data_IF_676710245686
#
_entry.id   IF_676710245686
#
_cell.length_a   1.000
_cell.length_b   1.000
_cell.length_c   1.000
_cell.angle_alpha   90.00
_cell.angle_beta   90.00
_cell.angle_gamma   90.00
#
_symmetry.space_group_name_H-M   'P 1'
#
loop_
_entity.id
_entity.type
_entity.pdbx_description
1 polymer ?
#
# COMPACT_ATOMS: atom_id res chain seq x y z
N UNK A 1 -34.85 -16.08 -12.10
CA UNK A 1 -34.63 -14.70 -12.75
C UNK A 1 -32.47 -15.06 -12.50
N UNK A 2 -31.73 -15.68 -12.94
CA UNK A 2 -30.61 -16.01 -12.65
C UNK A 2 -29.75 -14.51 -13.54
N UNK A 3 -29.11 -13.56 -12.70
CA UNK A 3 -28.20 -12.66 -12.73
C UNK A 3 -27.21 -13.38 -13.18
N UNK A 4 -26.60 -13.30 -14.50
CA UNK A 4 -25.44 -13.91 -14.86
C UNK A 4 -24.64 -12.91 -14.45
N UNK A 5 -23.82 -12.81 -13.73
CA UNK A 5 -22.99 -12.21 -13.59
C UNK A 5 -21.69 -11.62 -14.45
N UNK A 6 -21.65 -10.40 -14.87
CA UNK A 6 -21.09 -10.10 -16.39
C UNK A 6 -19.93 -10.46 -15.74
N UNK A 7 -19.16 -11.47 -16.20
CA UNK A 7 -17.51 -11.42 -15.68
C UNK A 7 -16.64 -10.34 -16.74
N UNK A 8 -16.58 -9.22 -16.27
CA UNK A 8 -15.77 -8.71 -16.91
C UNK A 8 -14.13 -9.05 -16.60
N UNK A 9 -13.54 -9.51 -17.86
CA UNK A 9 -12.28 -10.68 -17.44
C UNK A 9 -11.62 -9.82 -18.09
N UNK A 10 -10.53 -8.81 -16.97
CA UNK A 10 -9.32 -8.19 -17.11
C UNK A 10 -8.52 -9.55 -18.22
N UNK A 11 -8.29 -8.57 -19.39
CA UNK A 11 -7.00 -9.22 -20.49
C UNK A 11 -5.73 -9.38 -19.26
N UNK A 12 -5.07 -10.27 -19.96
CA UNK A 12 -3.73 -10.66 -19.27
C UNK A 12 -2.68 -9.54 -18.58
N UNK A 13 -3.03 -9.05 -19.95
CA UNK A 13 -2.11 -8.01 -20.24
C UNK A 13 -2.15 -6.55 -18.71
N UNK A 14 -3.59 -6.23 -18.33
CA UNK A 14 -4.31 -5.39 -17.86
C UNK A 14 -4.00 -5.44 -16.36
N UNK A 15 -4.00 -6.87 -15.77
CA UNK A 15 -3.46 -7.44 -14.29
C UNK A 15 -1.60 -7.17 -14.52
N UNK A 16 -1.23 -7.56 -15.53
CA UNK A 16 0.73 -7.06 -15.32
C UNK A 16 0.73 -5.75 -15.72
N UNK A 17 0.13 -4.96 -16.30
CA UNK A 17 -0.02 -3.44 -16.00
C UNK A 17 -0.41 -2.91 -14.99
N UNK A 18 -0.91 -3.51 -14.52
CA UNK A 18 -1.45 -2.98 -13.26
C UNK A 18 -0.47 -3.73 -11.57
N UNK A 19 -0.14 -4.47 -11.62
CA UNK A 19 0.87 -4.89 -11.12
C UNK A 19 2.65 -4.38 -11.63
N UNK A 20 2.87 -3.77 -12.77
CA UNK A 20 4.34 -3.61 -12.93
C UNK A 20 4.45 -1.81 -12.39
N UNK A 21 3.10 -0.84 -12.12
CA UNK A 21 2.91 0.31 -11.66
C UNK A 21 3.13 0.36 -10.26
N UNK A 22 4.05 -0.09 -9.82
CA UNK A 22 4.65 -0.02 -8.60
C UNK A 22 5.56 1.52 -7.70
N UNK A 23 4.51 1.89 -6.80
CA UNK A 23 4.93 3.12 -6.02
C UNK A 23 5.98 2.56 -5.09
N UNK A 24 7.32 2.92 -4.92
CA UNK A 24 8.71 2.19 -4.72
C UNK A 24 9.02 3.56 -3.80
N UNK A 25 8.61 4.91 -3.74
CA UNK A 25 9.08 5.94 -2.49
C UNK A 25 7.95 5.81 -1.89
N UNK A 26 8.39 6.06 -0.21
CA UNK A 26 6.88 6.81 0.96
C UNK A 26 6.54 7.68 0.59
N UNK A 27 7.54 8.98 -0.15
CA UNK A 27 7.03 10.62 -0.42
C UNK A 27 6.08 10.50 -1.68
N UNK A 28 6.19 9.12 -2.58
CA UNK A 28 4.96 9.34 -3.38
C UNK A 28 3.49 8.64 -3.17
N UNK A 29 3.99 7.83 -2.64
CA UNK A 29 2.92 7.11 -1.50
C UNK A 29 2.26 8.44 -0.78
N UNK A 30 2.32 8.83 0.35
CA UNK A 30 2.11 9.79 1.18
C UNK A 30 1.15 10.78 -0.08
N UNK A 31 2.29 11.38 -0.62
CA UNK A 31 1.51 12.35 -1.93
C UNK A 31 0.18 11.88 -2.59
N UNK A 32 0.31 10.62 -2.75
CA UNK A 32 -1.54 10.33 -3.62
C UNK A 32 -2.27 9.98 -2.22
N UNK A 33 -2.03 10.10 -1.47
CA UNK A 33 -3.05 10.30 -0.25
C UNK A 33 -2.93 10.85 0.68
N UNK A 34 -2.52 12.07 0.45
CA UNK A 34 -2.54 13.71 0.84
C UNK A 34 -2.57 13.50 2.09
N UNK A 35 -1.07 12.49 2.92
CA UNK A 35 -0.82 12.55 4.14
C UNK A 35 0.50 13.04 4.67
N UNK A 36 0.92 13.60 3.34
CA UNK A 36 2.82 14.10 3.64
C UNK A 36 2.80 15.16 4.81
N UNK A 37 1.52 15.56 5.41
CA UNK A 37 1.76 16.55 6.92
C UNK A 37 1.36 15.70 8.29
N UNK A 38 1.36 14.33 7.80
CA UNK A 38 1.20 13.22 9.06
C UNK A 38 2.35 13.21 9.54
N UNK A 39 2.39 13.86 11.16
CA UNK A 39 3.58 13.04 12.11
C UNK A 39 3.86 11.89 12.26
N UNK A 40 2.82 10.75 12.20
CA UNK A 40 3.46 9.51 12.41
C UNK A 40 3.96 8.93 11.53
N UNK A 41 2.99 9.00 9.97
CA UNK A 41 3.50 8.78 9.05
C UNK A 41 4.84 8.92 8.29
N UNK A 42 5.34 10.47 8.67
CA UNK A 42 6.66 11.35 8.79
C UNK A 42 7.53 10.31 9.39
N UNK A 43 7.20 9.76 11.10
CA UNK A 43 8.36 9.61 11.93
C UNK A 43 8.50 7.40 11.48
N UNK A 44 7.65 7.19 10.80
CA UNK A 44 7.47 5.96 9.97
C UNK A 44 8.80 6.04 8.58
N UNK A 45 8.89 6.87 8.04
CA UNK A 45 9.82 7.21 7.17
C UNK A 45 11.19 6.44 7.87
N UNK A 46 11.60 7.03 9.05
CA UNK A 46 12.95 6.14 9.23
C UNK A 46 12.99 5.07 9.48
N UNK A 47 12.18 4.30 10.06
CA UNK A 47 11.75 2.87 10.47
C UNK A 47 12.15 1.76 8.60
N UNK A 48 11.89 2.48 7.83
CA UNK A 48 11.75 2.11 6.28
C UNK A 48 13.24 2.37 5.35
N UNK A 49 14.00 2.84 6.59
CA UNK A 49 15.94 2.75 5.84
C UNK A 49 16.19 1.04 5.34
N UNK A 50 15.51 0.35 5.95
CA UNK A 50 16.23 -1.14 6.12
C UNK A 50 14.95 -1.92 5.12
N UNK A 51 13.97 -1.12 4.53
CA UNK A 51 12.93 -2.08 3.85
C UNK A 51 12.62 -1.52 2.31
N UNK A 52 13.04 -1.63 1.16
CA UNK A 52 12.46 -0.81 -0.13
C UNK A 52 10.75 -0.90 -0.16
N UNK A 53 10.14 0.38 -0.18
CA UNK A 53 8.65 -0.11 -0.40
C UNK A 53 8.53 -0.71 -1.98
N UNK A 54 7.60 -1.10 -1.73
CA UNK A 54 6.31 -1.35 -3.32
C UNK A 54 5.12 -2.21 -3.15
N UNK A 55 4.25 -1.02 -3.83
CA UNK A 55 2.91 -1.18 -3.42
C UNK A 55 2.59 -1.09 -4.71
N UNK A 56 1.39 -1.86 -5.72
CA UNK A 56 1.22 -1.11 -6.76
C UNK A 56 -0.27 -0.26 -6.63
N UNK A 57 0.39 0.96 -7.52
CA UNK A 57 -0.90 1.92 -7.46
C UNK A 57 -2.24 1.62 -7.50
N UNK A 58 -3.00 0.62 -8.04
CA UNK A 58 -4.00 -0.09 -8.18
C UNK A 58 -4.38 -0.07 -6.68
N UNK A 59 -3.70 -0.56 -5.45
CA UNK A 59 -3.42 -0.83 -4.34
C UNK A 59 -3.68 0.53 -3.48
N UNK A 60 -3.08 1.04 -3.76
CA UNK A 60 -3.19 2.38 -3.24
C UNK A 60 -4.14 3.14 -3.88
N UNK A 61 -4.94 2.84 -4.87
CA UNK A 61 -6.35 3.47 -5.19
C UNK A 61 -7.23 2.96 -4.29
N UNK A 62 -7.16 1.88 -3.59
CA UNK A 62 -8.31 1.50 -2.61
C UNK A 62 -7.93 2.53 -1.54
N UNK A 63 -7.10 2.75 -0.93
CA UNK A 63 -6.94 3.11 0.25
C UNK A 63 -7.69 4.71 0.44
N UNK A 64 -7.98 5.05 1.63
CA UNK A 64 -8.89 6.33 1.63
C UNK A 64 -8.19 7.36 2.10
N UNK A 65 -7.58 8.44 1.08
CA UNK A 65 -7.47 9.74 0.58
C UNK A 65 -7.44 10.44 2.49
N UNK A 66 -6.36 10.96 2.80
CA UNK A 66 -6.48 12.09 4.00
C UNK A 66 -7.15 11.11 5.26
N UNK A 67 -7.14 9.87 5.70
CA UNK A 67 -7.67 8.66 6.54
C UNK A 67 -5.51 7.65 6.70
N UNK A 68 -4.99 8.39 7.61
CA UNK A 68 -3.68 7.90 7.88
C UNK A 68 -3.88 6.68 9.12
N UNK A 69 -5.17 6.34 9.34
CA UNK A 69 -5.39 5.02 10.28
C UNK A 69 -6.11 3.88 9.15
N UNK A 70 -6.12 4.23 8.00
CA UNK A 70 -6.10 3.43 6.94
C UNK A 70 -5.99 1.93 6.96
N UNK A 71 -6.97 1.12 7.18
CA UNK A 71 -6.40 -0.61 7.27
C UNK A 71 -5.43 -1.16 6.19
N UNK A 72 -5.65 -0.43 5.06
CA UNK A 72 -5.02 -0.96 3.84
C UNK A 72 -3.63 -0.31 4.24
N UNK A 73 -3.29 1.15 4.19
CA UNK A 73 -2.12 1.40 4.60
C UNK A 73 -1.73 1.19 5.73
N UNK A 74 -2.12 0.43 6.94
CA UNK A 74 -1.39 -0.16 7.71
C UNK A 74 -0.39 -1.50 7.18
N UNK A 75 -1.55 -2.50 6.46
CA UNK A 75 -0.54 -3.46 5.90
C UNK A 75 0.27 -2.68 4.77
N UNK A 76 0.69 -1.65 4.14
CA UNK A 76 1.82 -1.78 4.00
C UNK A 76 3.04 -0.56 4.23
N UNK A 77 2.63 0.02 5.50
CA UNK A 77 3.33 0.56 6.44
C UNK A 77 4.62 -0.81 6.79
N UNK A 78 5.29 -0.77 6.86
CA UNK A 78 5.85 -1.94 7.46
C UNK A 78 5.74 -1.29 9.00
N UNK A 79 5.17 -1.60 9.75
CA UNK A 79 4.98 -1.61 11.07
C UNK A 79 6.14 -1.43 12.06
N UNK A 80 6.68 -0.84 12.55
CA UNK A 80 7.86 -1.14 13.85
C UNK A 80 7.65 -2.78 14.22
N UNK A 81 6.11 -3.59 14.56
CA UNK A 81 6.55 -4.31 15.32
C UNK A 81 6.45 -5.68 14.24
N UNK A 82 7.11 -5.90 13.08
CA UNK A 82 7.35 -6.73 12.63
C UNK A 82 9.60 -6.65 12.71
N UNK A 83 9.69 -5.71 13.28
CA UNK A 83 11.43 -5.72 14.07
C UNK A 83 11.55 -6.13 15.27
N UNK A 84 10.25 -6.67 16.15
CA UNK A 84 10.02 -7.14 17.13
C UNK A 84 10.38 -8.77 16.61
N UNK A 85 11.70 -9.22 17.14
CA UNK A 85 12.44 -10.57 17.18
C UNK A 85 11.51 -11.19 17.58
N UNK A 86 10.53 -12.02 17.57
CA UNK A 86 9.95 -12.92 18.32
C UNK A 86 11.01 -14.27 18.60
N UNK A 87 11.75 -14.33 19.84
CA UNK A 87 12.42 -15.56 20.09
C UNK A 87 11.84 -16.23 20.18
N UNK A 88 12.23 -17.45 19.27
CA UNK A 88 11.00 -19.15 19.25
C UNK A 88 11.51 -19.58 17.80
N UNK A 89 12.33 -20.43 17.82
CA UNK A 89 11.98 -21.77 17.40
C UNK A 89 12.95 -22.72 18.88
#
# INVERSE_FOLDING_TARGET
MAHIVTLNTPSREDWLSQLADVITRPDELLHLLDLDNDEKLLAGREAKRLFPLRVPRAFVARMEKGNPDDPLLKQVLTAQDEFYLRSGF
#
